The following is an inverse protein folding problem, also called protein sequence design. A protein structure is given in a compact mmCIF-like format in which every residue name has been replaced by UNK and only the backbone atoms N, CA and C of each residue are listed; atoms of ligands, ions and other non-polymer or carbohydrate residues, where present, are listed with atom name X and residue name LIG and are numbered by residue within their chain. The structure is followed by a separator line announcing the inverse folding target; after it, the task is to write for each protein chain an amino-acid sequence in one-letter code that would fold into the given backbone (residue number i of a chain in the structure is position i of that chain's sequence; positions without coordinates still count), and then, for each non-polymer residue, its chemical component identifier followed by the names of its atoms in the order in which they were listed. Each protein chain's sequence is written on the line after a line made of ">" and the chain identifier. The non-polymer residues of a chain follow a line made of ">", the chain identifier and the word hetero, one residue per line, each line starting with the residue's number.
data_IF_486184674070
#
_entry.id   IF_486184674070
#
_cell.length_a   1.000
_cell.length_b   1.000
_cell.length_c   1.000
_cell.angle_alpha   90.00
_cell.angle_beta   90.00
_cell.angle_gamma   90.00
#
_symmetry.space_group_name_H-M   'P 1'
#
loop_
_entity.id
_entity.type
_entity.pdbx_description
1 polymer ?
#
# COMPACT_ATOMS: atom_id res chain seq x y z
N UNK A 1 -12.79 2.16 7.43
CA UNK A 1 -11.09 1.85 7.18
C UNK A 1 -11.41 0.07 8.04
N UNK A 2 -11.14 -0.97 6.95
CA UNK A 2 -11.17 -2.70 7.14
C UNK A 2 -9.99 -2.37 8.42
N UNK A 3 -9.92 -3.34 9.07
CA UNK A 3 -9.36 -3.75 10.42
C UNK A 3 -8.09 -4.09 9.92
N UNK A 4 -7.09 -3.33 10.48
CA UNK A 4 -5.15 -3.07 10.30
C UNK A 4 -5.23 -4.82 11.06
N UNK A 5 -4.71 -5.99 10.18
CA UNK A 5 -4.13 -6.64 10.99
C UNK A 5 -2.87 -6.80 11.84
N UNK A 6 -2.66 -7.28 12.17
CA UNK A 6 -1.22 -7.02 13.29
C UNK A 6 -0.68 -8.23 12.27
N UNK A 7 0.09 -7.81 11.42
CA UNK A 7 0.97 -8.46 10.51
C UNK A 7 2.46 -8.33 10.60
N UNK A 8 3.05 -6.48 11.60
CA UNK A 8 4.17 -5.99 11.85
C UNK A 8 4.15 -5.31 11.13
N UNK A 9 3.53 -4.71 10.13
CA UNK A 9 3.58 -3.74 9.35
C UNK A 9 3.49 -2.74 9.40
N UNK A 10 3.75 -1.16 8.70
CA UNK A 10 2.96 -0.08 9.14
C UNK A 10 3.24 0.70 7.96
N UNK A 11 2.02 1.37 8.21
CA UNK A 11 2.20 2.71 6.61
C UNK A 11 2.08 3.58 6.67
N UNK A 12 2.57 4.56 6.00
CA UNK A 12 2.59 6.39 6.25
C UNK A 12 2.24 6.61 4.89
N UNK A 13 0.94 7.99 4.82
CA UNK A 13 0.24 8.32 3.70
C UNK A 13 1.17 9.19 3.33
N UNK A 14 1.47 9.72 2.58
CA UNK A 14 2.07 11.47 2.35
C UNK A 14 1.08 11.79 1.10
N UNK A 15 0.71 13.14 1.15
CA UNK A 15 -0.04 13.78 0.10
C UNK A 15 0.52 14.80 -0.72
N UNK A 16 0.81 14.78 -2.00
CA UNK A 16 1.42 16.13 -2.60
C UNK A 16 0.33 16.70 -3.75
N UNK A 17 0.34 17.92 -3.79
CA UNK A 17 0.07 18.42 -5.17
C UNK A 17 0.94 19.54 -5.86
N UNK A 18 1.37 18.46 -7.28
CA UNK A 18 2.07 19.65 -7.96
C UNK A 18 1.90 20.67 -9.07
N UNK A 19 2.44 20.90 -9.25
CA UNK A 19 2.35 21.74 -10.87
C UNK A 19 1.15 21.19 -11.79
N UNK A 20 0.13 22.39 -12.62
CA UNK A 20 -0.64 21.77 -13.61
C UNK A 20 -1.63 20.63 -13.12
N UNK A 21 -2.29 21.14 -11.70
CA UNK A 21 -3.27 20.13 -10.86
C UNK A 21 -2.92 18.82 -10.67
N UNK A 22 -1.45 18.25 -10.70
CA UNK A 22 -1.38 16.71 -10.63
C UNK A 22 -1.27 16.17 -9.09
N UNK A 23 -2.30 15.72 -8.96
CA UNK A 23 -2.08 14.95 -7.27
C UNK A 23 -1.42 13.53 -7.37
N UNK A 24 -1.02 13.92 -6.14
CA UNK A 24 0.50 12.64 -5.88
C UNK A 24 -0.11 12.01 -4.67
N UNK A 25 0.07 10.64 -4.03
CA UNK A 25 -0.26 10.40 -2.70
C UNK A 25 0.90 8.87 -3.15
N UNK A 26 2.13 8.85 -2.09
CA UNK A 26 2.92 8.04 -1.66
C UNK A 26 2.48 7.10 -0.41
N UNK A 27 1.88 6.09 -0.82
CA UNK A 27 1.77 5.29 0.41
C UNK A 27 3.27 4.13 0.88
N UNK A 28 3.82 4.58 2.03
CA UNK A 28 5.39 3.80 2.13
C UNK A 28 5.13 2.94 3.44
N UNK A 29 5.76 1.59 3.13
CA UNK A 29 4.97 0.44 4.12
C UNK A 29 6.55 0.39 4.85
N UNK A 30 6.30 0.07 5.86
CA UNK A 30 7.92 -0.56 6.84
C UNK A 30 7.52 -1.51 7.33
N UNK A 31 8.57 -2.69 7.09
CA UNK A 31 8.44 -3.80 7.27
C UNK A 31 7.75 -5.03 6.51
N UNK A 32 7.24 -4.29 5.28
CA UNK A 32 6.76 -5.22 4.47
C UNK A 32 8.02 -5.41 3.56
N UNK A 33 7.76 -6.48 2.83
CA UNK A 33 8.81 -7.25 1.59
C UNK A 33 8.59 -6.77 0.28
N UNK A 34 8.93 -6.85 -0.70
CA UNK A 34 8.94 -7.11 -2.39
C UNK A 34 7.57 -7.78 -2.84
N UNK A 35 6.20 -6.99 -2.35
CA UNK A 35 5.37 -7.81 -2.58
C UNK A 35 4.18 -6.63 -2.60
N UNK A 36 2.81 -7.33 -3.03
CA UNK A 36 1.85 -6.56 -3.24
C UNK A 36 0.73 -6.34 -2.08
N UNK A 37 0.68 -4.84 -1.38
CA UNK A 37 0.22 -5.10 0.33
C UNK A 37 -1.64 -5.62 -0.58
N UNK A 38 -2.34 -6.27 0.14
CA UNK A 38 -3.70 -6.91 0.10
C UNK A 38 -3.61 -8.24 -0.84
N UNK A 39 -2.72 -8.58 -1.09
CA UNK A 39 -2.62 -9.72 -1.93
C UNK A 39 -2.28 -10.99 -0.99
N UNK A 40 -2.05 -11.93 -2.08
CA UNK A 40 -1.23 -13.18 -1.13
C UNK A 40 0.22 -13.31 -1.18
N UNK A 41 0.42 -14.08 -0.01
CA UNK A 41 2.11 -14.62 0.31
C UNK A 41 2.48 -15.11 -0.90
N UNK A 42 2.47 -15.20 -2.19
CA UNK A 42 2.61 -16.06 -3.46
C UNK A 42 4.02 -16.98 -3.26
N UNK A 43 5.18 -16.33 -2.51
CA UNK A 43 6.39 -17.30 -2.67
C UNK A 43 6.73 -16.29 -0.43
N UNK A 44 7.93 -17.64 -0.28
CA UNK A 44 7.95 -17.85 1.39
C UNK A 44 8.64 -16.10 1.70
N UNK A 45 8.01 -15.79 3.00
CA UNK A 45 8.80 -15.20 3.35
C UNK A 45 10.02 -14.30 3.54
N UNK A 46 10.89 -15.41 3.29
CA UNK A 46 12.42 -15.35 3.59
C UNK A 46 12.62 -14.97 1.98
N UNK A 47 12.12 -14.94 1.10
CA UNK A 47 12.48 -14.70 -0.15
C UNK A 47 12.22 -13.19 -0.57
N UNK A 48 10.60 -12.93 -0.44
CA UNK A 48 10.03 -11.97 -0.94
C UNK A 48 9.72 -10.87 0.28
N UNK A 49 10.04 -11.07 1.58
CA UNK A 49 9.23 -10.47 2.91
C UNK A 49 7.93 -10.50 2.96
N UNK A 50 7.38 -9.82 4.10
CA UNK A 50 5.71 -9.89 3.97
C UNK A 50 4.95 -9.03 3.94
N UNK A 51 3.87 -10.02 2.83
CA UNK A 51 2.80 -8.98 2.49
C UNK A 51 1.92 -8.17 3.55
N UNK A 52 1.74 -6.80 3.34
CA UNK A 52 1.51 -5.81 4.15
C UNK A 52 -0.29 -6.15 4.08
N UNK A 53 -0.84 -6.53 4.83
CA UNK A 53 -2.46 -6.62 5.56
C UNK A 53 -3.37 -5.27 5.60
N UNK A 54 -2.27 -4.07 5.75
CA UNK A 54 -2.85 -3.10 6.30
C UNK A 54 -3.95 -2.13 5.47
N UNK A 55 -4.21 -2.71 4.00
CA UNK A 55 -4.33 -2.08 2.87
C UNK A 55 -4.49 -2.88 2.04
N UNK A 56 -5.76 -2.87 0.89
CA UNK A 56 -5.31 -3.45 -0.40
C UNK A 56 -5.17 -2.15 -1.73
N UNK A 57 -3.69 -2.65 -2.54
CA UNK A 57 -3.23 -1.65 -2.80
C UNK A 57 -3.97 -1.71 -4.57
N UNK A 58 -4.62 -2.29 -4.82
CA UNK A 58 -5.58 -2.10 -5.96
C UNK A 58 -6.45 -1.29 -5.79
N UNK A 59 -7.10 -1.74 -4.55
CA UNK A 59 -8.66 -0.52 -4.33
C UNK A 59 -7.97 0.96 -4.22
N UNK A 60 -7.05 1.16 -3.33
CA UNK A 60 -6.33 2.38 -3.36
C UNK A 60 -6.02 3.48 -4.77
N UNK A 61 -5.35 2.34 -5.53
CA UNK A 61 -5.03 3.02 -6.89
C UNK A 61 -6.13 3.00 -7.76
N UNK A 62 -6.80 2.30 -7.60
CA UNK A 62 -8.58 2.21 -8.65
C UNK A 62 -9.16 3.56 -7.73
N UNK A 63 -9.25 3.79 -6.37
CA UNK A 63 -9.87 5.00 -6.05
C UNK A 63 -9.68 6.18 -6.06
N UNK A 64 -8.53 6.19 -6.12
CA UNK A 64 -7.28 7.36 -6.43
C UNK A 64 -7.60 7.90 -8.16
N UNK A 65 -7.37 6.86 -9.35
CA UNK A 65 -7.77 7.04 -10.57
C UNK A 65 -9.60 7.55 -10.48
N UNK A 66 -10.11 6.85 -10.09
CA UNK A 66 -11.93 7.54 -9.96
C UNK A 66 -12.61 8.65 -9.27
N UNK A 67 -11.33 9.10 -8.40
CA UNK A 67 -11.67 10.49 -8.03
C UNK A 67 -10.97 11.67 -9.03
N UNK A 68 -10.81 11.05 -10.18
CA UNK A 68 -10.09 12.12 -11.28
C UNK A 68 -10.58 12.00 -12.34
#
# INVERSE_FOLDING_TARGET
>A
MPPRGDDGTSVKIETALCPDDVGVVLYTVTNGGHTWPGGEQYLPKALVGAVSRQFDASEIIWQFFAAH
#
